data_IF_322846482575
#
_entry.id   IF_322846482575
#
_cell.length_a   1.000
_cell.length_b   1.000
_cell.length_c   1.000
_cell.angle_alpha   90.00
_cell.angle_beta   90.00
_cell.angle_gamma   90.00
#
_symmetry.space_group_name_H-M   'P 1'
#
loop_
_entity.id
_entity.type
_entity.pdbx_description
1 polymer ?
#
# COMPACT_ATOMS: atom_id res chain seq x y z
N UNK A 1 -10.13 21.34 -28.95
CA UNK A 1 -10.84 20.30 -28.94
C UNK A 1 -11.78 20.31 -27.29
N UNK A 2 -13.07 20.49 -27.39
CA UNK A 2 -13.88 20.39 -26.12
C UNK A 2 -13.71 18.71 -25.33
N UNK A 3 -12.99 18.51 -25.08
CA UNK A 3 -12.96 17.43 -23.94
C UNK A 3 -14.05 17.57 -23.29
N UNK A 4 -15.45 17.40 -23.73
CA UNK A 4 -16.78 17.61 -22.95
C UNK A 4 -17.24 16.01 -22.34
N UNK A 5 -16.53 15.56 -21.22
CA UNK A 5 -17.39 14.14 -21.10
C UNK A 5 -18.41 13.45 -21.02
N UNK A 6 -18.67 12.39 -22.00
CA UNK A 6 -19.87 11.66 -22.12
C UNK A 6 -20.43 11.67 -20.74
N UNK A 7 -22.12 11.33 -20.86
CA UNK A 7 -22.52 11.18 -19.47
C UNK A 7 -22.28 9.85 -18.97
N UNK A 8 -21.83 9.21 -19.73
CA UNK A 8 -21.37 7.39 -19.44
C UNK A 8 -19.98 7.50 -18.89
N UNK A 9 -18.55 8.67 -18.33
CA UNK A 9 -18.10 8.54 -17.80
C UNK A 9 -18.09 9.82 -16.66
N UNK A 10 -19.57 10.07 -16.55
CA UNK A 10 -19.69 10.73 -14.90
C UNK A 10 -20.23 9.05 -14.39
N UNK A 11 -20.88 8.41 -15.16
CA UNK A 11 -21.52 7.61 -14.21
C UNK A 11 -20.64 5.88 -13.65
N UNK A 12 -19.62 5.97 -14.45
CA UNK A 12 -18.36 5.29 -14.39
C UNK A 12 -17.72 5.72 -12.98
N UNK A 13 -17.21 7.18 -13.16
CA UNK A 13 -16.58 7.69 -11.71
C UNK A 13 -17.25 7.82 -10.55
N UNK A 14 -18.57 7.88 -10.51
CA UNK A 14 -19.88 7.74 -9.22
C UNK A 14 -19.63 7.00 -8.86
N UNK A 15 -19.78 5.31 -9.77
CA UNK A 15 -20.03 3.77 -9.58
C UNK A 15 -18.55 3.85 -8.81
N UNK A 16 -17.63 3.81 -9.39
CA UNK A 16 -15.95 3.89 -8.45
C UNK A 16 -16.13 4.26 -7.16
N UNK A 17 -16.66 5.63 -7.02
CA UNK A 17 -16.52 6.26 -6.05
C UNK A 17 -17.30 5.57 -4.92
N UNK A 18 -18.55 5.05 -5.20
CA UNK A 18 -19.12 4.66 -4.70
C UNK A 18 -19.06 3.29 -3.72
N UNK A 19 -18.21 2.19 -4.74
CA UNK A 19 -17.91 0.82 -4.74
C UNK A 19 -16.20 1.29 -3.45
N UNK A 20 -15.28 2.25 -3.83
CA UNK A 20 -14.60 2.48 -2.88
C UNK A 20 -15.20 3.18 -1.26
N UNK A 21 -15.56 4.29 -1.63
CA UNK A 21 -16.52 4.50 -0.15
C UNK A 21 -17.22 3.43 0.23
N UNK A 22 -18.29 2.61 -0.17
CA UNK A 22 -18.82 1.44 0.80
C UNK A 22 -17.61 0.71 1.38
N UNK A 23 -16.93 -0.02 0.19
CA UNK A 23 -15.78 -0.53 1.19
C UNK A 23 -14.84 0.31 2.29
N UNK A 24 -14.48 0.96 2.05
CA UNK A 24 -13.91 2.12 3.56
C UNK A 24 -15.24 2.04 4.77
N UNK A 25 -16.61 2.22 4.49
CA UNK A 25 -17.30 2.55 5.47
C UNK A 25 -17.63 1.19 5.85
N UNK A 26 -17.82 0.25 5.08
CA UNK A 26 -17.88 -1.41 5.48
C UNK A 26 -16.86 -1.90 6.43
N UNK A 27 -15.38 -1.17 6.27
CA UNK A 27 -14.21 -1.84 7.11
C UNK A 27 -14.74 -0.90 8.25
N UNK A 28 -14.84 -0.21 8.18
CA UNK A 28 -15.27 0.76 9.48
C UNK A 28 -16.14 1.14 10.87
N UNK A 29 -17.13 0.22 10.00
CA UNK A 29 -18.22 -0.23 10.62
C UNK A 29 -18.21 -1.80 10.97
N UNK A 30 -17.41 -2.95 10.33
CA UNK A 30 -17.68 -4.14 10.92
C UNK A 30 -17.44 -4.62 12.32
N UNK A 31 -16.69 -3.67 12.96
CA UNK A 31 -16.76 -3.76 14.70
C UNK A 31 -18.06 -4.00 15.27
N UNK A 32 -19.06 -2.48 14.90
CA UNK A 32 -20.13 -2.21 15.52
C UNK A 32 -21.57 -3.20 14.73
N UNK A 33 -20.93 -3.69 13.71
CA UNK A 33 -21.76 -4.75 12.91
C UNK A 33 -21.79 -5.93 13.83
N UNK A 34 -20.31 -6.23 13.75
CA UNK A 34 -20.31 -7.74 14.91
C UNK A 34 -20.81 -7.39 16.22
N UNK A 35 -20.62 -6.84 16.79
CA UNK A 35 -21.02 -6.34 18.26
C UNK A 35 -22.68 -6.58 17.99
N UNK A 36 -23.07 -5.87 17.39
CA UNK A 36 -24.70 -5.88 16.88
C UNK A 36 -24.92 -7.12 16.67
N UNK A 37 -24.59 -7.61 15.45
CA UNK A 37 -24.97 -9.42 15.81
C UNK A 37 -24.80 -10.23 16.68
N UNK A 38 -23.45 -9.87 17.46
CA UNK A 38 -23.48 -10.55 18.60
C UNK A 38 -24.30 -10.19 20.02
N UNK A 39 -24.99 -9.07 19.82
CA UNK A 39 -26.05 -8.82 20.62
C UNK A 39 -27.52 -9.64 20.30
N UNK A 40 -27.72 -10.08 18.98
CA UNK A 40 -28.90 -10.52 18.01
C UNK A 40 -28.92 -11.90 18.17
N UNK A 41 -27.87 -12.41 18.19
CA UNK A 41 -27.33 -14.06 18.36
C UNK A 41 -26.49 -14.47 19.72
N UNK A 42 -27.18 -14.48 20.82
CA UNK A 42 -26.94 -15.26 21.86
C UNK A 42 -26.04 -16.17 21.91
N UNK A 43 -25.14 -15.77 21.34
CA UNK A 43 -23.79 -16.99 20.80
C UNK A 43 -22.82 -17.40 21.97
N UNK A 44 -22.59 -17.60 23.04
CA UNK A 44 -21.31 -17.78 23.88
C UNK A 44 -19.75 -17.31 23.25
N UNK A 45 -19.58 -16.22 23.03
CA UNK A 45 -18.38 -15.67 23.54
C UNK A 45 -17.20 -16.51 22.81
N UNK A 46 -17.38 -15.79 21.68
CA UNK A 46 -16.14 -15.65 20.67
C UNK A 46 -15.63 -13.93 21.53
N UNK A 47 -14.84 -14.26 22.22
CA UNK A 47 -13.73 -13.25 23.02
C UNK A 47 -13.58 -12.23 21.70
N UNK A 48 -13.57 -11.04 21.14
CA UNK A 48 -13.01 -10.47 20.06
C UNK A 48 -12.43 -9.92 21.29
N UNK A 49 -11.22 -9.97 21.80
CA UNK A 49 -10.09 -9.47 22.26
C UNK A 49 -10.02 -8.06 21.84
N UNK A 50 -10.65 -6.85 22.35
CA UNK A 50 -9.77 -5.60 22.43
C UNK A 50 -8.49 -5.80 22.69
N UNK A 51 -7.54 -6.42 21.82
CA UNK A 51 -6.36 -6.53 22.54
C UNK A 51 -5.57 -4.79 21.80
N UNK A 52 -5.31 -4.14 23.00
CA UNK A 52 -4.98 -3.17 23.00
C UNK A 52 -4.30 -2.60 21.91
N UNK A 53 -4.97 -1.92 20.72
CA UNK A 53 -3.78 -1.51 19.29
C UNK A 53 -2.84 -0.80 20.48
N UNK A 54 -1.72 -1.71 20.31
CA UNK A 54 -0.14 -1.03 20.90
C UNK A 54 0.03 -0.47 19.32
N UNK A 55 1.01 0.42 19.17
CA UNK A 55 1.75 0.67 18.06
C UNK A 55 2.22 -0.29 17.26
N UNK A 56 2.84 -0.86 17.88
CA UNK A 56 3.41 -1.88 18.02
C UNK A 56 3.34 -3.55 16.98
N UNK A 57 1.91 -3.20 17.46
CA UNK A 57 1.10 -4.46 16.46
C UNK A 57 0.46 -4.42 15.80
N UNK A 58 -0.23 -2.53 15.39
CA UNK A 58 -0.86 -1.82 14.07
C UNK A 58 0.19 -2.23 13.22
N UNK A 59 1.43 -1.71 13.43
CA UNK A 59 2.92 -1.21 12.48
C UNK A 59 3.66 -2.72 12.37
N UNK A 60 3.76 -3.16 12.72
CA UNK A 60 4.78 -4.45 12.71
C UNK A 60 4.04 -5.81 12.31
N UNK A 61 3.02 -5.95 12.95
CA UNK A 61 1.82 -7.20 12.54
C UNK A 61 2.00 -8.10 12.89
N UNK A 62 2.89 -7.84 14.26
CA UNK A 62 3.19 -9.36 15.63
C UNK A 62 4.36 -10.17 14.55
N UNK A 63 4.88 -9.51 13.60
CA UNK A 63 6.38 -10.10 12.95
C UNK A 63 5.96 -11.48 12.38
N UNK A 64 4.90 -11.69 12.34
CA UNK A 64 4.06 -13.13 11.72
C UNK A 64 3.53 -12.90 10.85
N UNK A 65 3.59 -11.34 10.11
CA UNK A 65 2.64 -11.36 8.77
C UNK A 65 3.35 -12.41 7.42
N UNK A 66 2.79 -13.54 7.02
CA UNK A 66 3.10 -14.03 5.76
C UNK A 66 3.26 -13.18 4.90
N UNK A 67 4.18 -13.62 3.88
CA UNK A 67 4.77 -12.99 2.80
C UNK A 67 4.21 -12.16 1.50
N UNK A 68 3.02 -12.95 1.45
CA UNK A 68 2.30 -12.66 0.25
C UNK A 68 1.59 -11.00 0.59
N UNK A 69 0.86 -11.07 2.08
CA UNK A 69 0.54 -9.81 2.74
C UNK A 69 1.38 -8.45 2.39
N UNK A 70 2.75 -8.83 2.95
CA UNK A 70 3.85 -8.06 2.65
C UNK A 70 4.06 -7.61 1.57
N UNK A 71 4.51 -8.35 0.44
CA UNK A 71 4.72 -8.11 -0.98
C UNK A 71 3.79 -6.70 -1.27
N UNK A 72 2.19 -7.17 -1.18
CA UNK A 72 1.34 -6.51 -1.69
C UNK A 72 1.14 -4.89 -0.95
N UNK A 73 1.47 -4.70 -0.04
CA UNK A 73 1.52 -3.42 0.80
C UNK A 73 2.57 -2.84 0.28
N UNK A 74 3.94 -3.20 -0.15
CA UNK A 74 5.07 -2.94 -0.66
C UNK A 74 4.74 -2.39 -2.39
N UNK A 75 4.05 -3.55 -3.27
CA UNK A 75 3.49 -2.81 -4.44
C UNK A 75 2.43 -1.74 -4.36
N UNK A 76 1.68 -2.02 -3.78
CA UNK A 76 0.55 -0.97 -3.41
C UNK A 76 1.25 0.58 -2.65
N UNK A 77 2.66 0.63 -1.83
CA UNK A 77 3.14 1.55 -1.89
C UNK A 77 4.11 2.67 -3.23
N UNK A 78 4.83 1.39 -4.10
CA UNK A 78 5.43 1.74 -5.27
C UNK A 78 4.24 1.87 -6.33
N UNK A 79 3.44 2.13 -6.46
CA UNK A 79 2.45 2.36 -7.78
C UNK A 79 1.62 3.43 -6.90
N UNK A 80 2.34 4.70 -7.57
CA UNK A 80 1.69 5.90 -7.43
C UNK A 80 1.14 6.42 -9.11
N UNK A 81 -0.12 7.40 -9.20
CA UNK A 81 -0.45 8.15 -10.51
C UNK A 81 0.73 8.70 -10.66
N UNK A 82 1.54 9.41 -9.85
CA UNK A 82 2.66 10.57 -10.16
C UNK A 82 3.88 9.83 -10.73
N UNK A 83 4.57 8.70 -10.39
CA UNK A 83 5.27 7.84 -10.97
C UNK A 83 5.17 7.17 -11.84
N UNK A 84 4.05 6.65 -12.48
CA UNK A 84 3.26 6.28 -13.75
C UNK A 84 3.32 7.84 -14.54
N UNK A 85 2.36 8.82 -14.35
CA UNK A 85 2.60 9.96 -15.07
C UNK A 85 4.14 10.43 -15.87
N UNK A 86 4.90 10.52 -14.51
CA UNK A 86 6.49 11.02 -14.63
C UNK A 86 7.40 10.06 -15.48
N UNK A 87 7.01 8.37 -15.48
CA UNK A 87 7.73 7.00 -16.01
C UNK A 87 7.07 7.60 -17.89
N UNK A 88 5.92 7.77 -17.62
CA UNK A 88 5.44 7.78 -19.52
C UNK A 88 6.10 9.22 -20.25
N UNK A 89 6.07 10.27 -19.53
CA UNK A 89 6.25 11.75 -19.84
C UNK A 89 7.76 11.69 -20.23
N UNK A 90 8.78 11.00 -18.96
CA UNK A 90 10.29 10.70 -19.29
C UNK A 90 11.18 9.72 -20.52
N UNK A 91 9.87 8.59 -20.57
CA UNK A 91 9.70 7.30 -21.88
C UNK A 91 9.67 8.11 -22.86
N UNK A 92 8.48 9.32 -23.08
CA UNK A 92 8.02 9.86 -24.28
C UNK A 92 9.31 11.24 -24.19
N UNK A 93 10.18 11.43 -23.85
CA UNK A 93 10.85 12.36 -23.86
C UNK A 93 12.50 12.18 -24.26
N UNK A 94 12.72 11.44 -23.11
CA UNK A 94 13.96 10.03 -23.47
C UNK A 94 13.96 9.01 -24.41
N UNK A 95 13.12 8.27 -24.97
CA UNK A 95 12.82 6.95 -25.41
C UNK A 95 13.78 6.08 -24.84
N UNK A 96 14.73 5.64 -25.67
CA UNK A 96 15.33 4.02 -25.26
C UNK A 96 16.52 4.47 -23.88
N UNK A 97 16.93 5.75 -23.70
CA UNK A 97 17.57 6.37 -22.24
C UNK A 97 16.64 5.52 -21.24
N UNK A 98 15.81 5.70 -21.63
CA UNK A 98 14.79 5.04 -20.22
C UNK A 98 15.09 3.81 -19.48
N UNK A 99 15.07 2.70 -20.49
CA UNK A 99 15.34 1.27 -20.31
C UNK A 99 16.31 1.17 -19.44
N UNK A 100 17.92 2.30 -19.54
CA UNK A 100 19.22 2.04 -18.73
C UNK A 100 18.39 1.97 -17.48
N UNK A 101 17.53 3.03 -16.44
CA UNK A 101 16.76 3.13 -15.35
C UNK A 101 15.75 1.58 -14.88
N UNK A 102 15.64 1.40 -15.88
CA UNK A 102 14.61 -0.12 -15.06
C UNK A 102 15.78 -1.06 -15.15
N UNK A 103 17.12 -0.88 -16.07
CA UNK A 103 18.26 -2.30 -15.62
C UNK A 103 18.85 -2.02 -13.93
N UNK A 104 19.19 -0.71 -14.31
CA UNK A 104 19.31 -0.46 -12.80
C UNK A 104 18.54 -0.53 -11.49
N UNK A 105 17.47 -0.15 -11.31
CA UNK A 105 15.93 -0.77 -10.60
C UNK A 105 16.26 -2.55 -10.70
N UNK A 106 16.33 -3.32 -11.22
CA UNK A 106 16.49 -4.45 -11.63
C UNK A 106 17.54 -4.84 -10.85
N UNK A 107 18.63 -4.24 -11.10
CA UNK A 107 19.89 -4.88 -9.80
C UNK A 107 20.01 -4.50 -8.65
N UNK A 108 19.35 -2.74 -8.39
CA UNK A 108 19.52 -2.62 -7.08
C UNK A 108 18.63 -2.76 -5.93
N UNK A 109 17.34 -3.42 -6.36
CA UNK A 109 16.81 -4.05 -5.67
C UNK A 109 16.68 -5.41 -5.13
N UNK A 110 17.29 -6.45 -5.78
CA UNK A 110 18.13 -7.69 -4.79
C UNK A 110 19.21 -7.26 -4.47
N UNK A 111 20.32 -6.28 -4.70
CA UNK A 111 21.56 -5.64 -4.03
C UNK A 111 20.91 -5.32 -2.53
N UNK A 112 19.88 -4.39 -2.35
CA UNK A 112 19.63 -4.16 -1.13
C UNK A 112 18.69 -4.74 -0.30
N UNK A 113 18.18 -5.64 -0.65
CA UNK A 113 17.44 -6.65 -0.30
C UNK A 113 18.71 -7.47 0.86
N UNK A 114 19.60 -7.74 -0.05
CA UNK A 114 20.22 -8.86 0.36
C UNK A 114 21.45 -7.86 1.57
N UNK A 115 21.40 -6.64 1.10
CA UNK A 115 22.50 -5.87 2.10
C UNK A 115 21.65 -5.05 3.58
N UNK A 116 20.81 -4.59 3.36
CA UNK A 116 19.73 -4.08 3.93
C UNK A 116 18.94 -4.97 5.22
N UNK A 117 18.77 -5.68 4.50
CA UNK A 117 17.55 -6.52 5.34
C UNK A 117 18.06 -7.30 6.54
N UNK A 118 19.43 -8.12 6.70
CA UNK A 118 19.98 -8.78 7.43
C UNK A 118 20.56 -7.65 8.99
N UNK A 119 20.44 -6.20 8.61
CA UNK A 119 21.12 -5.21 9.15
C UNK A 119 19.76 -4.86 10.31
N UNK A 120 18.58 -4.69 9.31
CA UNK A 120 17.20 -3.92 10.19
C UNK A 120 16.77 -5.13 10.91
N UNK A 121 17.06 -6.41 10.57
CA UNK A 121 16.51 -7.41 11.02
C UNK A 121 17.07 -7.61 13.01
N UNK A 122 18.48 -7.80 12.92
CA UNK A 122 19.53 -7.84 13.71
C UNK A 122 19.34 -6.77 14.82
N UNK A 123 18.91 -5.38 14.19
CA UNK A 123 18.91 -4.19 15.37
C UNK A 123 17.47 -4.41 16.08
N UNK A 124 16.47 -5.37 15.51
CA UNK A 124 14.98 -5.16 15.93
C UNK A 124 14.48 -4.09 15.76
N UNK A 125 15.08 -3.15 15.12
CA UNK A 125 14.52 -1.63 14.91
C UNK A 125 12.98 -1.26 14.03
N UNK A 126 11.94 -0.51 14.58
CA UNK A 126 11.11 -0.21 14.12
C UNK A 126 11.19 0.86 12.71
N UNK A 127 11.66 1.39 13.11
CA UNK A 127 12.38 2.48 11.85
C UNK A 127 13.39 2.69 11.49
N UNK A 128 13.57 3.27 9.92
CA UNK A 128 14.80 3.68 9.68
C UNK A 128 15.84 4.78 10.14
N UNK A 129 14.58 5.53 10.77
CA UNK A 129 15.39 6.81 11.36
C UNK A 129 16.08 6.36 12.71
N UNK A 130 15.62 5.46 13.26
CA UNK A 130 15.68 4.85 14.44
C UNK A 130 17.15 4.36 14.75
N UNK A 131 17.65 3.56 13.19
CA UNK A 131 18.97 3.21 12.58
C UNK A 131 19.94 4.56 13.04
N UNK A 132 19.94 5.58 12.19
CA UNK A 132 20.57 7.16 11.89
C UNK A 132 20.88 7.52 13.10
N UNK A 133 19.98 7.09 13.70
CA UNK A 133 20.05 7.77 15.56
C UNK A 133 21.34 7.42 16.34
N UNK A 134 21.03 5.70 16.31
CA UNK A 134 22.04 4.53 16.71
C UNK A 134 23.50 5.09 15.99
N UNK A 135 23.69 5.42 14.76
CA UNK A 135 24.95 5.45 14.25
C UNK A 135 25.46 6.77 14.20
N UNK A 136 24.53 7.80 14.34
CA UNK A 136 25.06 9.41 14.23
C UNK A 136 24.62 10.26 14.95
N UNK A 137 23.79 10.04 15.93
CA UNK A 137 23.37 10.25 17.07
C UNK A 137 22.08 11.36 16.95
N UNK A 138 21.19 11.81 17.94
CA UNK A 138 20.10 12.75 17.73
C UNK A 138 19.64 13.32 16.75
N UNK A 139 21.11 14.55 16.78
CA UNK A 139 20.55 15.98 15.51
C UNK A 139 20.37 15.01 14.15
N UNK A 140 21.77 14.25 13.44
CA UNK A 140 21.20 13.42 12.25
C UNK A 140 19.56 12.65 12.38
N UNK A 141 19.15 12.24 13.36
CA UNK A 141 17.36 11.79 13.31
C UNK A 141 16.61 13.09 13.12
N UNK A 142 16.92 14.12 13.43
CA UNK A 142 15.86 15.51 13.46
C UNK A 142 15.90 16.17 11.88
N UNK A 143 16.99 16.01 11.23
CA UNK A 143 17.67 16.64 10.24
C UNK A 143 17.03 15.25 9.13
N UNK A 144 17.48 14.36 9.26
CA UNK A 144 16.81 13.22 8.56
C UNK A 144 15.29 13.59 8.45
N UNK A 145 14.37 13.39 9.49
CA UNK A 145 13.22 13.24 9.64
C UNK A 145 12.71 14.93 8.55
N UNK A 146 13.34 16.00 9.23
CA UNK A 146 13.00 16.96 8.00
C UNK A 146 12.43 17.29 6.72
N UNK A 147 13.83 16.55 6.31
CA UNK A 147 14.14 16.26 4.94
C UNK A 147 13.22 15.60 4.59
N UNK A 148 13.19 14.30 4.97
CA UNK A 148 11.24 13.99 4.88
C UNK A 148 10.38 14.47 4.82
N UNK A 149 10.11 15.05 5.96
CA UNK A 149 8.98 16.10 5.46
C UNK A 149 9.15 16.98 4.29
N UNK A 150 10.13 17.41 4.13
CA UNK A 150 9.72 18.39 3.13
C UNK A 150 9.82 17.77 1.72
N UNK A 151 10.49 16.62 1.80
CA UNK A 151 10.31 15.83 0.53
C UNK A 151 9.27 15.34 0.38
N UNK A 152 7.92 15.05 1.69
CA UNK A 152 7.06 14.33 1.33
C UNK A 152 6.12 15.45 0.71
N UNK A 153 6.16 16.78 1.03
CA UNK A 153 5.24 17.51 1.21
C UNK A 153 5.41 18.18 -0.45
N UNK A 154 6.80 18.09 -1.36
CA UNK A 154 6.51 18.40 -2.28
C UNK A 154 6.15 17.41 -3.36
N UNK A 155 6.25 15.80 -2.76
CA UNK A 155 5.74 14.50 -3.30
C UNK A 155 4.42 15.13 -3.63
N UNK A 156 3.37 15.11 -2.22
CA UNK A 156 2.02 15.12 -2.59
C UNK A 156 1.23 16.32 -2.91
N UNK A 157 2.10 17.07 -3.17
CA UNK A 157 1.34 18.42 -4.25
C UNK A 157 1.74 18.33 -5.30
N UNK A 158 2.58 17.57 -6.29
CA UNK A 158 2.64 16.97 -7.54
C UNK A 158 1.43 16.00 -7.25
N UNK A 159 1.28 14.49 -6.41
CA UNK A 159 0.22 13.78 -6.88
C UNK A 159 -1.07 14.46 -6.81
N UNK A 160 -1.32 15.79 -5.96
CA UNK A 160 -2.70 16.53 -6.43
C UNK A 160 -2.76 16.93 -7.06
N UNK A 161 -1.82 17.88 -8.04
CA UNK A 161 -1.98 18.56 -9.06
C UNK A 161 -1.92 17.61 -9.84
N UNK A 162 -1.82 17.11 -10.41
CA UNK A 162 -1.78 15.56 -11.38
C UNK A 162 -3.31 15.08 -11.75
N UNK A 163 -3.95 15.01 -10.51
CA UNK A 163 -5.48 14.69 -10.82
C UNK A 163 -6.28 15.95 -11.21
N UNK A 164 -5.75 17.24 -10.12
CA UNK A 164 -6.78 18.51 -10.51
C UNK A 164 -6.69 19.14 -11.74
N UNK A 165 -5.48 18.75 -12.80
CA UNK A 165 -5.05 19.30 -13.80
C UNK A 165 -5.85 18.86 -14.67
N UNK A 166 -6.12 17.25 -14.84
CA UNK A 166 -6.74 16.51 -15.61
C UNK A 166 -8.56 17.16 -15.47
N UNK A 167 -8.95 17.05 -13.87
CA UNK A 167 -10.24 17.34 -13.69
C UNK A 167 -10.98 18.49 -14.27
N UNK A 168 -9.96 19.71 -13.93
CA UNK A 168 -10.22 21.04 -14.72
C UNK A 168 -10.05 21.01 -16.23
N UNK A 169 -9.47 20.03 -17.12
CA UNK A 169 -9.60 20.72 -18.59
C UNK A 169 -11.19 19.53 -19.02
N UNK A 170 -11.50 18.61 -17.95
CA UNK A 170 -13.27 17.97 -18.27
C UNK A 170 -14.41 19.10 -17.85
N UNK A 171 -13.73 19.85 -16.55
CA UNK A 171 -15.46 20.38 -16.21
C UNK A 171 -14.86 21.90 -16.86
N UNK A 172 -13.96 22.27 -17.45
CA UNK A 172 -13.69 23.37 -17.39
C UNK A 172 -13.37 24.84 -16.80
N UNK A 173 -13.47 24.15 -15.50
CA UNK A 173 -13.56 25.07 -14.35
C UNK A 173 -12.05 25.53 -13.69
N UNK A 174 -12.12 26.59 -13.52
CA UNK A 174 -10.77 27.51 -13.02
C UNK A 174 -10.05 25.97 -12.02
N UNK A 175 -8.89 26.00 -12.20
CA UNK A 175 -7.66 25.46 -11.58
C UNK A 175 -7.66 25.02 -10.32
N UNK A 176 -8.13 26.48 -9.25
CA UNK A 176 -8.26 26.76 -8.08
C UNK A 176 -9.29 25.81 -7.52
N UNK A 177 -10.42 25.38 -8.43
CA UNK A 177 -11.48 24.98 -7.62
C UNK A 177 -11.07 23.57 -7.85
N UNK A 178 -10.80 22.88 -8.40
CA UNK A 178 -10.14 21.63 -8.98
C UNK A 178 -9.72 21.15 -7.75
N UNK A 179 -8.32 21.97 -7.41
CA UNK A 179 -7.70 21.82 -6.37
C UNK A 179 -8.30 21.63 -5.31
N UNK A 180 -9.04 22.14 -4.56
CA UNK A 180 -10.16 21.91 -3.15
C UNK A 180 -10.98 21.12 -3.65
N UNK A 181 -11.70 20.74 -4.41
CA UNK A 181 -12.29 19.94 -4.91
C UNK A 181 -11.63 18.20 -4.72
N UNK A 182 -10.86 18.16 -5.43
CA UNK A 182 -9.58 17.20 -5.74
C UNK A 182 -9.06 16.49 -4.01
N UNK A 183 -8.54 17.96 -3.32
CA UNK A 183 -8.20 17.78 -2.22
C UNK A 183 -8.75 17.00 -0.71
N UNK A 184 -10.26 17.62 -1.13
CA UNK A 184 -11.16 17.39 -0.29
C UNK A 184 -12.25 15.62 -0.29
N UNK A 185 -11.68 15.72 -1.25
CA UNK A 185 -12.27 14.27 -1.77
C UNK A 185 -11.08 13.11 -0.82
N UNK A 186 -9.87 13.58 -1.61
CA UNK A 186 -8.87 12.55 -0.88
C UNK A 186 -9.07 12.84 0.12
N UNK A 187 -8.68 14.06 1.31
CA UNK A 187 -8.60 13.77 2.98
C UNK A 187 -9.71 13.07 3.46
N UNK A 188 -11.21 13.24 2.73
CA UNK A 188 -12.21 12.01 2.81
C UNK A 188 -12.02 10.61 2.68
N UNK A 189 -11.44 10.51 2.07
CA UNK A 189 -11.15 8.85 1.00
C UNK A 189 -10.64 8.33 2.19
N UNK A 190 -9.12 9.12 2.59
CA UNK A 190 -7.68 8.71 3.52
C UNK A 190 -8.32 8.79 4.55
N UNK A 191 -9.42 9.41 5.14
CA UNK A 191 -10.02 9.28 6.62
C UNK A 191 -10.45 8.00 6.98
N UNK A 192 -11.25 7.74 5.74
CA UNK A 192 -11.64 6.04 5.64
C UNK A 192 -10.83 4.98 5.80
N UNK A 193 -10.32 4.90 4.90
CA UNK A 193 -9.32 3.94 4.52
C UNK A 193 -7.84 4.09 5.64
N UNK A 194 -7.80 3.43 6.92
CA UNK A 194 -7.40 3.80 7.92
C UNK A 194 -6.17 2.24 7.71
N UNK A 195 -4.79 2.50 8.20
CA UNK A 195 -3.87 1.08 7.40
C UNK A 195 -3.99 0.26 7.76
N UNK A 196 -5.00 -0.07 9.02
CA UNK A 196 -5.51 -1.30 9.58
C UNK A 196 -5.79 -2.10 8.18
N UNK A 197 -6.94 -1.19 8.07
CA UNK A 197 -8.34 -1.82 6.57
C UNK A 197 -7.33 -2.58 5.39
N UNK A 198 -5.84 -1.98 5.29
CA UNK A 198 -5.47 -2.42 4.09
C UNK A 198 -4.57 -3.86 4.22
N UNK A 199 -4.09 -3.66 5.33
CA UNK A 199 -3.32 -4.82 6.11
C UNK A 199 -4.44 -6.21 6.20
N UNK A 200 -5.74 -6.03 6.64
CA UNK A 200 -6.31 -6.67 6.89
C UNK A 200 -7.23 -7.56 5.63
N UNK A 201 -7.39 -6.17 4.36
CA UNK A 201 -7.64 -7.02 2.93
C UNK A 201 -6.87 -7.67 2.19
N UNK A 202 -5.80 -7.49 2.37
CA UNK A 202 -4.75 -8.22 1.96
C UNK A 202 -4.63 -9.46 2.54
N UNK A 203 -4.54 -9.52 3.81
CA UNK A 203 -4.45 -10.77 4.54
C UNK A 203 -5.83 -11.58 4.39
N UNK A 204 -7.01 -10.64 4.11
CA UNK A 204 -8.12 -12.14 3.84
C UNK A 204 -8.19 -12.29 2.36
N UNK A 205 -7.76 -11.33 1.25
CA UNK A 205 -7.56 -11.40 0.02
C UNK A 205 -6.60 -13.01 0.04
N UNK A 206 -5.45 -13.06 0.50
CA UNK A 206 -4.67 -14.68 0.18
C UNK A 206 -5.39 -15.29 1.57
N UNK A 207 -6.82 -15.48 2.27
CA UNK A 207 -6.71 -16.80 2.91
C UNK A 207 -8.19 -17.25 2.22
N UNK A 208 -8.79 -16.25 1.37
CA UNK A 208 -9.58 -16.42 0.57
C UNK A 208 -9.33 -17.38 -0.90
N UNK A 209 -7.95 -17.12 -1.20
CA UNK A 209 -7.38 -17.80 -2.69
C UNK A 209 -6.86 -18.86 -2.44
N UNK A 210 -6.25 -19.21 -0.84
CA UNK A 210 -5.93 -20.25 -0.30
C UNK A 210 -6.79 -21.34 -0.17
N UNK A 211 -7.59 -20.90 0.25
CA UNK A 211 -9.47 -21.97 0.61
C UNK A 211 -9.90 -22.21 -0.57
N UNK A 212 -9.56 -21.11 -1.97
CA UNK A 212 -9.88 -21.88 -3.45
C UNK A 212 -9.28 -22.35 -3.77
N UNK A 213 -7.67 -22.79 -3.74
CA UNK A 213 -6.71 -24.01 -3.57
C UNK A 213 -6.98 -25.28 -2.90
N UNK A 214 -7.18 -25.20 -1.74
CA UNK A 214 -7.91 -26.04 -0.82
C UNK A 214 -9.15 -27.00 -1.16
N UNK A 215 -9.66 -25.88 -2.15
CA UNK A 215 -11.28 -26.73 -2.87
C UNK A 215 -10.92 -27.28 -4.40
N UNK A 216 -9.59 -27.24 -4.66
CA UNK A 216 -9.46 -28.52 -5.28
C UNK A 216 -9.24 -30.25 -4.92
N UNK A 217 -9.84 -30.93 -5.14
CA UNK A 217 -9.69 -32.20 -4.81
C UNK A 217 -8.76 -32.52 -6.12
N UNK A 218 -7.81 -33.34 -6.04
CA UNK A 218 -7.19 -34.13 -6.79
C UNK A 218 -6.42 -33.52 -8.26
N UNK A 219 -5.11 -33.86 -8.70
CA UNK A 219 -4.71 -33.30 -10.07
C UNK A 219 -4.16 -32.42 -10.57
N UNK A 220 -2.82 -32.07 -10.33
CA UNK A 220 -1.63 -31.93 -11.25
C UNK A 220 -0.88 -31.91 -10.90
N UNK A 221 0.31 -32.34 -11.31
CA UNK A 221 2.04 -32.98 -11.14
C UNK A 221 2.60 -31.13 -10.93
N UNK A 222 3.50 -31.80 -10.32
CA UNK A 222 5.16 -30.97 -9.81
C UNK A 222 5.47 -31.09 -11.31
N UNK A 223 6.10 -29.74 -11.77
CA UNK A 223 7.08 -29.26 -12.26
C UNK A 223 7.39 -28.10 -13.12
N UNK A 224 6.32 -27.27 -12.93
CA UNK A 224 6.41 -26.07 -13.36
C UNK A 224 6.20 -24.28 -12.59
N UNK A 225 6.93 -24.71 -11.45
CA UNK A 225 7.21 -23.64 -10.79
C UNK A 225 8.87 -23.47 -10.53
N UNK A 226 9.68 -23.29 -11.98
CA UNK A 226 10.89 -23.85 -11.57
C UNK A 226 11.72 -22.36 -11.78
N UNK A 227 11.26 -20.90 -12.94
CA UNK A 227 11.32 -20.07 -13.12
C UNK A 227 10.89 -18.41 -13.17
N UNK A 228 11.90 -17.77 -12.41
CA UNK A 228 12.05 -16.69 -11.76
C UNK A 228 11.22 -16.36 -9.97
N UNK A 229 12.26 -15.68 -9.56
CA UNK A 229 13.38 -15.81 -9.27
C UNK A 229 13.58 -15.99 -7.43
N UNK A 230 14.87 -17.39 -7.25
CA UNK A 230 15.32 -17.39 -5.91
C UNK A 230 16.10 -16.52 -5.28
N UNK A 231 15.24 -15.80 -4.78
CA UNK A 231 16.04 -15.08 -3.55
C UNK A 231 15.36 -14.64 -2.25
N UNK A 232 14.30 -15.28 -2.00
CA UNK A 232 13.54 -14.64 -0.75
C UNK A 232 13.03 -16.24 -0.22
N UNK A 233 13.43 -16.97 -0.08
CA UNK A 233 13.91 -18.18 0.71
C UNK A 233 14.77 -18.73 1.19
N UNK A 234 15.26 -18.11 2.42
CA UNK A 234 16.14 -18.40 3.23
C UNK A 234 15.45 -17.82 4.35
N UNK A 235 14.30 -17.76 4.49
CA UNK A 235 13.48 -18.29 5.78
C UNK A 235 13.03 -20.06 5.71
N UNK A 236 13.91 -20.98 6.06
CA UNK A 236 13.65 -22.17 6.77
C UNK A 236 14.57 -21.77 8.32
N UNK A 237 13.45 -21.60 9.38
CA UNK A 237 13.17 -22.04 10.40
C UNK A 237 14.53 -23.23 10.61
N UNK A 238 15.41 -22.56 10.86
CA UNK A 238 16.02 -23.95 11.76
C UNK A 238 15.90 -23.92 13.60
N UNK A 239 15.37 -25.17 14.03
CA UNK A 239 14.29 -25.08 15.48
C UNK A 239 15.75 -24.80 16.45
N UNK A 240 15.45 -24.13 17.60
CA UNK A 240 16.08 -24.12 18.90
C UNK A 240 17.04 -25.38 18.96
N UNK A 241 18.16 -24.36 19.51
CA UNK A 241 18.99 -24.23 20.82
C UNK A 241 19.20 -22.80 21.20
#
# INVERSE_FOLDING_TARGET
>A
MDFSFHWSDYAIFVFWLAIYSLIGIYHRFRGRIILLLGRLFRTNQTQVDEEKENAETIFLGNRQLSLFPVFSSVMASFLSAVSLLGTAAEAYLSGMQFSGMIVAYLIAFPVASEVYMPVFYKLRLASAHEYLEYRFGKCVRWIASLIFCLQMWVYISLALYAPSLAFSQVIGLPIWLSLISTGLVTTFYTALVSSDSVIHLAHRFYVGSKLTYLRQPHVLNSQAFQYFPCLVLKCRTEPNV
#
